data_IF_443212426729
#
_entry.id   IF_443212426729
#
_cell.length_a   1.000
_cell.length_b   1.000
_cell.length_c   1.000
_cell.angle_alpha   90.00
_cell.angle_beta   90.00
_cell.angle_gamma   90.00
#
_symmetry.space_group_name_H-M   'P 1'
#
loop_
_entity.id
_entity.type
_entity.pdbx_description
1 polymer ?
#
# COMPACT_ATOMS: atom_id res chain seq x y z
N UNK A 1 -17.87 -15.11 27.70
CA UNK A 1 -17.02 -15.56 26.77
C UNK A 1 -17.14 -16.13 25.60
N UNK A 2 -17.04 -15.60 24.52
CA UNK A 2 -17.29 -16.36 23.29
C UNK A 2 -15.93 -17.08 22.75
N UNK A 3 -16.21 -18.04 23.51
CA UNK A 3 -15.24 -19.10 22.48
C UNK A 3 -15.35 -18.97 20.97
N UNK A 4 -14.20 -18.45 20.48
CA UNK A 4 -14.52 -18.82 19.29
C UNK A 4 -13.94 -20.19 19.21
N UNK A 5 -14.56 -20.81 18.24
CA UNK A 5 -14.53 -22.56 18.28
C UNK A 5 -12.74 -22.89 17.42
N UNK A 6 -11.59 -23.13 17.52
CA UNK A 6 -10.43 -23.49 17.24
C UNK A 6 -10.67 -23.17 15.44
N UNK A 7 -11.78 -24.59 15.15
CA UNK A 7 -11.96 -24.66 14.17
C UNK A 7 -12.72 -23.47 13.14
N UNK A 8 -13.17 -22.57 14.02
CA UNK A 8 -13.60 -21.32 13.24
C UNK A 8 -12.69 -20.34 13.04
N UNK A 9 -11.33 -20.17 13.70
CA UNK A 9 -10.70 -19.58 13.79
C UNK A 9 -9.10 -19.70 12.32
N UNK A 10 -8.70 -20.97 12.20
CA UNK A 10 -8.58 -21.07 10.98
C UNK A 10 -9.09 -21.15 9.86
N UNK A 11 -10.55 -21.53 9.76
CA UNK A 11 -11.05 -21.33 8.71
C UNK A 11 -10.99 -19.64 8.17
N UNK A 12 -11.61 -19.17 8.85
CA UNK A 12 -11.09 -17.37 8.95
C UNK A 12 -9.41 -16.84 8.35
N UNK A 13 -8.44 -17.74 9.33
CA UNK A 13 -7.47 -17.76 8.74
C UNK A 13 -7.24 -18.22 7.25
N UNK A 14 -7.86 -19.22 7.41
CA UNK A 14 -7.36 -19.75 5.46
C UNK A 14 -8.35 -18.64 4.65
N UNK A 15 -9.35 -18.19 4.92
CA UNK A 15 -10.09 -17.24 4.38
C UNK A 15 -8.80 -16.12 3.85
N UNK A 16 -8.41 -15.50 4.76
CA UNK A 16 -7.86 -14.44 4.83
C UNK A 16 -6.31 -14.29 4.15
N UNK A 17 -5.51 -15.39 4.14
CA UNK A 17 -4.35 -16.36 3.73
C UNK A 17 -4.81 -15.56 1.98
N UNK A 18 -5.93 -16.05 1.50
CA UNK A 18 -6.29 -15.98 -0.45
C UNK A 18 -6.55 -14.91 -0.22
N UNK A 19 -7.34 -13.39 0.49
CA UNK A 19 -7.43 -12.35 0.30
C UNK A 19 -6.05 -11.76 -0.25
N UNK A 20 -5.15 -11.45 1.11
CA UNK A 20 -3.79 -11.53 1.25
C UNK A 20 -2.97 -11.49 -0.13
N UNK A 21 -3.22 -12.37 -0.52
CA UNK A 21 -2.69 -13.28 -1.97
C UNK A 21 -2.78 -12.83 -2.85
N UNK A 22 -4.37 -12.42 -3.06
CA UNK A 22 -5.02 -11.72 -4.08
C UNK A 22 -4.71 -10.40 -4.06
N UNK A 23 -4.60 -9.74 -2.89
CA UNK A 23 -4.20 -8.25 -2.97
C UNK A 23 -2.98 -8.19 -3.18
N UNK A 24 -1.62 -8.71 -2.95
CA UNK A 24 -0.87 -8.82 -3.33
C UNK A 24 -0.26 -8.65 -4.94
N UNK A 25 -1.74 -9.96 -5.40
CA UNK A 25 -1.30 -9.89 -6.89
C UNK A 25 -1.56 -8.98 -7.24
N UNK A 26 -3.06 -8.27 -6.98
CA UNK A 26 -3.65 -6.84 -8.01
C UNK A 26 -2.53 -5.78 -7.55
N UNK A 27 -2.16 -5.36 -6.48
CA UNK A 27 -1.05 -4.56 -6.36
C UNK A 27 0.03 -4.79 -7.13
N UNK A 28 0.78 -6.10 -7.69
CA UNK A 28 1.75 -6.25 -8.76
C UNK A 28 1.15 -6.18 -10.15
N UNK A 29 -0.14 -6.18 -10.01
CA UNK A 29 -0.63 -6.22 -11.47
C UNK A 29 -0.42 -4.60 -11.69
N UNK A 30 -1.40 -3.43 -11.05
CA UNK A 30 -1.16 -1.99 -11.03
C UNK A 30 0.78 -1.37 -10.92
N UNK A 31 1.28 -2.32 -10.14
CA UNK A 31 2.81 -2.03 -10.56
C UNK A 31 3.66 -2.41 -12.27
N UNK A 32 2.74 -3.67 -12.59
CA UNK A 32 3.18 -3.67 -14.20
C UNK A 32 2.90 -2.76 -15.10
N UNK A 33 1.30 -2.41 -15.07
CA UNK A 33 0.64 -1.83 -15.95
C UNK A 33 1.07 -0.37 -16.01
N UNK A 34 1.64 0.64 -15.09
CA UNK A 34 2.26 1.31 -14.76
C UNK A 34 3.93 1.69 -15.16
N UNK A 35 4.15 -0.05 -15.30
CA UNK A 35 5.68 0.05 -15.31
C UNK A 35 6.78 0.72 -13.99
N UNK A 36 6.15 0.97 -13.10
CA UNK A 36 6.92 1.34 -11.78
C UNK A 36 7.37 -0.35 -11.03
N UNK A 37 8.70 0.12 -10.65
CA UNK A 37 9.35 -0.83 -9.87
C UNK A 37 9.11 -0.10 -8.35
N UNK A 38 8.98 -0.75 -7.56
CA UNK A 38 8.43 -0.49 -5.94
C UNK A 38 9.53 0.05 -5.90
N UNK A 39 10.99 -0.59 -5.80
CA UNK A 39 12.57 -0.24 -4.71
C UNK A 39 13.21 0.96 -4.94
N UNK A 40 12.79 0.98 -7.00
CA UNK A 40 13.15 2.27 -7.40
C UNK A 40 12.40 3.98 -7.28
N UNK A 41 11.49 3.68 -7.09
CA UNK A 41 10.77 5.43 -6.74
C UNK A 41 11.22 6.37 -7.80
N UNK A 42 10.86 5.91 -9.37
CA UNK A 42 10.98 6.40 -10.52
C UNK A 42 9.61 7.50 -11.10
N UNK A 43 9.20 7.83 -11.21
CA UNK A 43 8.19 8.68 -11.94
C UNK A 43 8.55 9.30 -13.45
N UNK A 44 9.53 9.57 -13.46
CA UNK A 44 9.91 10.13 -14.80
C UNK A 44 9.01 10.10 -15.85
N UNK A 45 8.54 8.93 -15.80
CA UNK A 45 8.26 8.00 -17.20
C UNK A 45 6.35 8.38 -16.83
N UNK A 46 5.62 8.80 -15.69
CA UNK A 46 4.24 8.89 -15.93
C UNK A 46 4.05 10.60 -15.88
N UNK A 47 3.28 11.19 -16.45
CA UNK A 47 3.00 12.12 -16.38
C UNK A 47 2.11 12.69 -15.67
N UNK A 48 1.44 13.55 -15.08
CA UNK A 48 0.75 14.27 -13.85
C UNK A 48 -0.54 13.35 -13.42
N UNK A 49 -1.38 13.13 -14.80
CA UNK A 49 -2.69 12.50 -14.68
C UNK A 49 -2.63 11.07 -14.67
N UNK A 50 -1.60 10.07 -15.31
CA UNK A 50 -1.23 9.06 -15.09
C UNK A 50 -0.71 9.12 -13.37
N UNK A 51 0.40 9.22 -12.67
CA UNK A 51 0.77 9.62 -11.61
C UNK A 51 -0.70 9.92 -10.37
N UNK A 52 -1.23 10.45 -10.91
CA UNK A 52 -2.84 10.93 -10.00
C UNK A 52 -3.51 9.32 -9.93
N UNK A 53 -3.56 8.76 -11.48
CA UNK A 53 -4.39 7.80 -11.40
C UNK A 53 -4.00 6.74 -10.94
N UNK A 54 -2.34 6.31 -10.94
CA UNK A 54 -1.52 5.17 -10.27
C UNK A 54 -1.98 5.63 -8.51
N UNK A 55 -1.82 6.98 -7.82
CA UNK A 55 -1.70 7.30 -6.56
C UNK A 55 -3.43 7.15 -6.32
N UNK A 56 -4.16 6.86 -6.96
CA UNK A 56 -5.43 6.57 -6.53
C UNK A 56 -5.87 4.99 -6.92
N UNK A 57 -5.27 4.27 -7.37
CA UNK A 57 -5.23 2.66 -7.48
C UNK A 57 -4.76 2.30 -6.46
N UNK A 58 -4.00 2.91 -6.00
CA UNK A 58 -2.67 2.24 -5.00
C UNK A 58 -3.01 2.21 -3.44
N UNK A 59 -3.78 3.71 -3.23
CA UNK A 59 -4.26 3.77 -2.31
C UNK A 59 -5.08 3.26 -1.36
N UNK A 60 -6.54 2.95 -2.44
CA UNK A 60 -7.34 1.85 -1.84
C UNK A 60 -6.91 0.31 -1.62
N UNK A 61 -5.87 -0.19 -2.39
CA UNK A 61 -5.42 -1.55 -2.46
C UNK A 61 -4.34 -1.52 -1.16
N UNK A 62 -3.77 -0.71 -0.93
CA UNK A 62 -2.63 -0.71 0.29
C UNK A 62 -3.80 -1.26 1.81
N UNK A 63 -5.09 0.35 1.73
CA UNK A 63 -5.71 0.10 2.57
C UNK A 63 -6.33 -1.48 2.74
N UNK A 64 -6.72 -1.77 1.59
CA UNK A 64 -7.64 -3.36 1.67
C UNK A 64 -6.65 -4.22 2.26
N UNK A 65 -4.90 -4.27 2.03
CA UNK A 65 -4.05 -5.09 2.56
C UNK A 65 -4.38 -4.80 3.90
N UNK A 66 -3.70 -3.47 4.49
CA UNK A 66 -3.69 -3.54 5.78
C UNK A 66 -4.80 -4.03 6.60
N UNK A 67 -5.95 -3.55 6.66
CA UNK A 67 -7.21 -4.27 6.72
C UNK A 67 -7.31 -5.81 6.71
N UNK A 68 -6.87 -6.61 6.10
CA UNK A 68 -7.09 -7.59 6.00
C UNK A 68 -5.68 -8.49 6.68
N UNK A 69 -4.38 -7.78 6.90
CA UNK A 69 -3.14 -7.78 7.33
C UNK A 69 -3.89 -8.27 9.13
N UNK A 70 -4.48 -7.06 9.28
CA UNK A 70 -4.60 -6.74 10.96
C UNK A 70 -5.76 -7.54 11.14
N UNK A 71 -6.64 -8.54 10.98
CA UNK A 71 -7.02 -9.32 11.07
C UNK A 71 -6.47 -10.42 10.91
N UNK A 72 -5.50 -11.47 9.96
CA UNK A 72 -4.82 -11.88 9.70
C UNK A 72 -3.89 -11.97 11.42
N UNK A 73 -3.27 -10.77 11.92
CA UNK A 73 -2.60 -11.16 12.89
C UNK A 73 -3.14 -11.29 14.43
N UNK A 74 -4.55 -10.36 14.28
CA UNK A 74 -5.32 -10.76 15.15
C UNK A 74 -5.69 -12.42 15.31
N UNK A 75 -6.31 -12.84 14.53
CA UNK A 75 -6.62 -14.35 14.17
C UNK A 75 -5.49 -15.61 14.39
N UNK A 76 -3.72 -15.32 14.11
CA UNK A 76 -3.04 -15.33 14.95
C UNK A 76 -2.62 -15.46 16.54
N UNK A 77 -2.98 -14.18 16.79
CA UNK A 77 -2.82 -13.93 18.55
C UNK A 77 -3.65 -14.70 19.19
N UNK A 78 -5.13 -15.04 18.66
CA UNK A 78 -6.34 -15.86 19.22
C UNK A 78 -5.74 -17.17 19.27
N UNK A 79 -5.30 -17.36 17.72
CA UNK A 79 -5.09 -19.25 17.93
C UNK A 79 -4.03 -19.68 18.87
N UNK A 80 -2.87 -18.70 18.43
CA UNK A 80 -1.96 -19.02 19.81
C UNK A 80 -2.31 -19.30 21.16
N UNK A 81 -3.40 -18.46 21.57
CA UNK A 81 -3.51 -18.19 23.11
C UNK A 81 -4.75 -19.47 23.02
N UNK A 82 -5.17 -20.08 21.95
CA UNK A 82 -6.11 -21.50 21.75
C UNK A 82 -5.29 -22.55 22.38
N UNK A 83 -4.16 -22.65 21.47
CA UNK A 83 -3.02 -23.19 21.65
C UNK A 83 -2.47 -23.20 22.81
N UNK A 84 -2.02 -22.52 23.60
CA UNK A 84 -1.67 -22.36 24.73
C UNK A 84 -2.46 -23.31 26.13
N UNK A 85 -3.60 -23.05 25.50
CA UNK A 85 -4.79 -23.53 26.60
C UNK A 85 -5.57 -24.95 25.94
N UNK A 86 -5.05 -25.23 25.74
CA UNK A 86 -6.09 -26.65 24.98
C UNK A 86 -5.06 -27.74 24.50
N UNK A 87 -4.71 -29.00 25.35
CA UNK A 87 -4.43 -30.52 25.11
C UNK A 87 -4.35 -30.40 23.28
N UNK A 88 -3.51 -30.71 22.54
CA UNK A 88 -4.03 -31.60 21.26
C UNK A 88 -3.68 -30.56 19.89
N UNK A 89 -3.90 -29.27 20.73
CA UNK A 89 -4.03 -27.68 19.50
C UNK A 89 -3.05 -27.80 18.56
N UNK A 90 -1.67 -28.47 19.33
CA UNK A 90 -0.20 -28.01 18.33
C UNK A 90 -0.51 -29.16 17.60
N UNK A 91 -0.49 -29.81 17.69
CA UNK A 91 -0.97 -31.15 17.01
C UNK A 91 -2.13 -30.95 15.84
N UNK A 92 -2.69 -30.31 16.16
CA UNK A 92 -3.87 -29.71 15.01
C UNK A 92 -3.09 -28.56 14.07
N UNK A 93 -2.17 -27.19 14.82
CA UNK A 93 -2.01 -26.90 14.26
C UNK A 93 -0.55 -27.04 12.74
N UNK A 94 0.10 -28.10 13.79
CA UNK A 94 1.35 -28.76 12.62
C UNK A 94 0.73 -29.10 11.70
N UNK A 95 -0.20 -30.15 11.44
CA UNK A 95 -1.25 -30.82 10.58
C UNK A 95 -1.66 -29.93 9.76
N UNK A 96 -2.69 -28.30 10.20
CA UNK A 96 -2.57 -27.15 9.28
C UNK A 96 -1.67 -26.85 7.81
N UNK A 97 -0.36 -26.74 8.70
CA UNK A 97 0.78 -26.58 8.51
C UNK A 97 1.05 -27.08 7.32
N UNK A 98 1.25 -28.35 7.69
CA UNK A 98 1.63 -29.18 6.98
C UNK A 98 0.84 -29.82 5.32
N UNK A 99 -0.52 -29.41 5.90
CA UNK A 99 -1.32 -29.41 4.49
C UNK A 99 -1.67 -28.22 3.58
N UNK A 100 -1.83 -27.06 4.03
CA UNK A 100 -2.34 -25.89 3.72
C UNK A 100 -0.99 -24.56 3.48
N UNK A 101 0.19 -25.33 3.88
CA UNK A 101 0.99 -24.49 4.02
C UNK A 101 1.52 -23.62 5.03
N UNK A 102 2.24 -22.77 5.53
CA UNK A 102 2.40 -21.98 6.45
C UNK A 102 2.02 -20.56 6.78
N UNK A 103 0.76 -19.88 6.80
CA UNK A 103 0.19 -18.96 6.56
C UNK A 103 0.66 -17.69 7.15
N UNK A 104 1.52 -18.10 8.36
CA UNK A 104 2.52 -17.13 8.81
C UNK A 104 3.86 -16.55 7.96
N UNK A 105 4.04 -16.98 6.77
CA UNK A 105 4.78 -16.33 5.68
C UNK A 105 3.87 -15.20 4.93
N UNK A 106 2.74 -15.78 4.73
CA UNK A 106 1.47 -14.09 4.07
C UNK A 106 1.96 -13.05 5.19
N UNK A 107 1.23 -13.05 6.84
CA UNK A 107 1.27 -12.23 7.38
C UNK A 107 2.96 -11.33 7.19
N UNK A 108 4.49 -11.86 7.17
CA UNK A 108 5.29 -11.38 7.08
C UNK A 108 5.62 -10.51 5.37
N UNK A 109 4.77 -11.45 4.30
CA UNK A 109 4.91 -11.05 3.24
C UNK A 109 4.26 -9.56 3.13
N UNK A 110 3.10 -10.00 3.28
CA UNK A 110 1.89 -8.29 3.61
C UNK A 110 2.82 -7.15 4.56
N UNK A 111 2.91 -7.69 5.75
CA UNK A 111 3.73 -6.37 5.98
C UNK A 111 4.81 -5.60 5.69
N UNK A 112 6.07 -6.91 4.89
CA UNK A 112 6.74 -5.76 3.87
C UNK A 112 6.14 -5.25 3.27
N UNK A 113 5.05 -5.56 2.52
CA UNK A 113 4.64 -4.77 1.20
C UNK A 113 3.87 -4.25 1.45
N UNK A 114 3.31 -3.75 3.06
CA UNK A 114 2.62 -2.44 3.25
C UNK A 114 3.83 -1.45 3.74
N UNK A 115 4.89 -2.03 4.36
CA UNK A 115 5.58 -0.54 4.34
C UNK A 115 6.28 0.17 3.09
N UNK A 116 6.90 -1.45 1.98
CA UNK A 116 7.26 -0.41 0.74
C UNK A 116 6.13 0.38 0.32
N UNK A 117 4.55 -0.24 -0.05
CA UNK A 117 3.84 1.13 -0.09
C UNK A 117 3.75 2.49 0.18
N UNK A 118 3.92 2.21 1.56
CA UNK A 118 3.97 3.60 2.45
C UNK A 118 5.16 4.33 1.86
N UNK A 119 6.37 3.89 1.71
CA UNK A 119 7.41 4.58 1.48
C UNK A 119 7.34 5.05 -0.41
N UNK A 120 6.65 4.64 -0.75
CA UNK A 120 6.11 4.74 -2.04
C UNK A 120 4.96 5.76 -2.06
N UNK A 121 3.92 5.60 -1.13
CA UNK A 121 3.23 6.90 -1.66
C UNK A 121 4.08 8.05 -1.34
N UNK A 122 4.89 8.20 -0.16
CA UNK A 122 5.67 9.55 0.20
C UNK A 122 6.31 10.08 -0.67
N UNK A 123 6.87 9.01 -1.48
CA UNK A 123 7.57 9.06 -2.90
C UNK A 123 6.77 9.41 -4.03
N UNK A 124 5.40 9.19 -4.08
CA UNK A 124 4.65 10.21 -4.83
C UNK A 124 4.56 11.53 -4.42
N UNK A 125 4.07 11.93 -3.28
CA UNK A 125 3.73 13.08 -2.55
C UNK A 125 4.93 13.61 -2.30
N UNK A 126 5.80 13.15 -2.72
CA UNK A 126 7.07 14.18 -3.12
C UNK A 126 7.68 14.75 -4.47
N UNK A 127 6.89 13.68 -4.96
CA UNK A 127 6.68 13.84 -6.48
C UNK A 127 6.08 15.38 -7.12
N UNK A 128 4.75 14.98 -6.60
CA UNK A 128 3.83 16.41 -6.64
C UNK A 128 4.40 17.64 -6.22
N UNK A 129 5.23 17.45 -4.88
CA UNK A 129 5.97 19.02 -4.96
C UNK A 129 6.88 19.53 -5.35
N UNK A 130 7.49 18.53 -5.89
CA UNK A 130 8.51 18.77 -7.26
C UNK A 130 7.99 19.89 -8.32
N UNK A 131 6.75 19.04 -9.19
CA UNK A 131 6.01 19.10 -10.12
C UNK A 131 5.17 20.64 -10.00
N UNK A 132 4.91 20.90 -8.59
CA UNK A 132 4.21 21.83 -8.46
C UNK A 132 5.36 23.21 -8.51
N UNK A 133 6.42 23.15 -7.96
CA UNK A 133 7.43 23.24 -7.37
C UNK A 133 8.14 24.46 -8.29
N UNK A 134 7.80 23.59 -9.58
CA UNK A 134 8.50 23.92 -10.38
C UNK A 134 7.85 25.41 -11.63
N UNK A 135 6.63 24.98 -11.54
CA UNK A 135 6.18 26.17 -12.39
C UNK A 135 6.47 28.11 -12.32
N UNK A 136 7.66 27.91 -13.36
CA UNK A 136 7.93 29.65 -13.24
C UNK A 136 7.22 30.21 -12.76
N UNK A 137 7.25 31.10 -12.56
CA UNK A 137 6.34 32.60 -11.99
C UNK A 137 6.62 33.51 -13.35
N UNK A 138 6.82 33.32 -14.55
CA UNK A 138 7.03 34.44 -15.08
C UNK A 138 5.48 35.18 -16.01
N UNK A 139 4.85 35.67 -15.09
CA UNK A 139 3.73 36.53 -15.23
C UNK A 139 4.10 37.79 -14.17
N UNK A 140 5.13 38.19 -14.82
CA UNK A 140 5.29 39.56 -13.81
C UNK A 140 6.34 40.37 -14.81
N UNK A 141 6.38 40.75 -15.81
CA UNK A 141 6.48 42.15 -16.63
C UNK A 141 6.14 42.10 -17.82
N UNK A 142 4.87 42.91 -18.15
CA UNK A 142 4.65 43.57 -19.10
C UNK A 142 4.10 45.11 -19.13
N UNK A 143 4.89 45.48 -19.12
CA UNK A 143 4.90 47.28 -19.50
C UNK A 143 4.16 47.98 -18.44
N UNK A 144 5.12 48.98 -17.30
CA UNK A 144 5.00 49.75 -16.91
C UNK A 144 5.93 50.98 -17.21
N UNK A 145 5.77 52.25 -17.59
CA UNK A 145 6.99 53.04 -17.95
C UNK A 145 7.24 53.25 -19.29
N UNK A 146 6.77 54.15 -20.13
CA UNK A 146 7.18 55.12 -21.12
C UNK A 146 7.03 56.23 -21.13
N UNK A 147 6.70 56.98 -19.57
CA UNK A 147 6.62 58.42 -19.81
C UNK A 147 7.94 59.24 -19.48
N UNK A 148 8.10 59.70 -20.85
CA UNK A 148 9.28 61.00 -20.93
C UNK A 148 9.11 61.99 -21.89
N UNK A 149 8.68 63.32 -22.09
CA UNK A 149 8.22 63.57 -23.28
C UNK A 149 9.09 64.44 -23.22
N UNK A 150 8.58 65.63 -24.47
CA UNK A 150 9.32 66.75 -24.87
C UNK A 150 8.35 67.48 -25.80
N UNK A 151 7.84 68.75 -25.39
CA UNK A 151 7.62 70.23 -26.18
C UNK A 151 8.93 70.65 -26.32
N UNK A 152 9.53 71.40 -27.39
CA UNK A 152 8.32 72.48 -27.83
C UNK A 152 8.70 73.01 -29.24
N UNK A 153 7.25 73.67 -30.10
CA UNK A 153 7.86 75.04 -30.60
C UNK A 153 6.52 75.06 -31.23
#
# INVERSE_FOLDING_TARGET
MLSNDSSQIRRQIGFFQKQLQRYESTITATFKEYRIKIEQHDFRYLNNDELESFRNEIVPQRRSLLKAYQKMTKLHDEWVTVQDSKEGEEAIFNDCISKYGDYRESITTSVNRLESLDTLLNAIDQEYFKRNSNVPSDISEATSLDEYGNEPA
#
